data_IF_870996382915
#
_entry.id   IF_870996382915
#
_cell.length_a   1.000
_cell.length_b   1.000
_cell.length_c   1.000
_cell.angle_alpha   90.00
_cell.angle_beta   90.00
_cell.angle_gamma   90.00
#
_symmetry.space_group_name_H-M   'P 1'
#
loop_
_entity.id
_entity.type
_entity.pdbx_description
1 polymer ?
#
# COMPACT_ATOMS: atom_id res chain seq x y z
N UNK A 1 3.29 31.56 21.87
CA UNK A 1 3.02 30.26 21.01
C UNK A 1 3.80 28.95 20.49
N UNK A 2 3.73 27.96 21.87
CA UNK A 2 3.98 26.65 22.27
C UNK A 2 3.30 26.04 22.22
N UNK A 3 1.87 25.82 21.84
CA UNK A 3 1.10 24.69 22.07
C UNK A 3 0.53 23.62 20.81
N UNK A 4 1.37 24.20 19.99
CA UNK A 4 0.68 23.44 18.66
C UNK A 4 1.43 21.83 18.46
N UNK A 5 2.99 21.90 18.80
CA UNK A 5 3.60 20.71 18.68
C UNK A 5 3.18 19.73 19.63
N UNK A 6 2.02 20.02 20.49
CA UNK A 6 1.68 18.18 21.06
C UNK A 6 0.67 17.48 20.62
N UNK A 7 -0.47 17.86 19.60
CA UNK A 7 -1.30 17.45 18.73
C UNK A 7 -0.45 16.35 17.99
N UNK A 8 0.13 15.81 17.63
CA UNK A 8 0.98 14.91 16.49
C UNK A 8 1.34 13.99 17.35
N UNK A 9 1.62 14.01 18.83
CA UNK A 9 1.93 13.16 19.92
C UNK A 9 1.02 11.69 19.86
N UNK A 10 1.13 10.50 18.96
CA UNK A 10 0.44 9.63 18.99
C UNK A 10 0.14 8.76 20.23
N UNK A 11 -1.16 8.63 20.29
CA UNK A 11 -1.98 8.70 21.74
C UNK A 11 -1.53 7.91 22.72
N UNK A 12 -0.95 8.32 23.74
CA UNK A 12 -0.01 7.58 24.62
C UNK A 12 -1.45 6.59 25.19
N UNK A 13 -0.87 5.51 24.69
CA UNK A 13 -1.50 4.04 24.98
C UNK A 13 -1.68 3.07 23.75
N UNK A 14 -1.47 3.42 22.56
CA UNK A 14 -1.61 2.86 21.27
C UNK A 14 -0.27 2.03 21.31
N UNK A 15 -0.16 0.31 21.35
CA UNK A 15 1.06 -0.49 21.06
C UNK A 15 1.09 -0.28 19.40
N UNK A 16 2.35 0.20 18.86
CA UNK A 16 2.81 0.22 17.56
C UNK A 16 4.23 -0.50 17.46
N UNK A 17 4.06 -0.97 16.54
CA UNK A 17 5.34 -1.74 15.81
C UNK A 17 6.00 -0.87 14.78
N UNK A 18 7.77 -0.27 15.22
CA UNK A 18 8.00 0.70 14.42
C UNK A 18 8.56 -0.24 13.00
N UNK A 19 9.14 0.85 12.30
CA UNK A 19 9.85 -0.03 11.05
C UNK A 19 11.12 -0.39 11.41
N UNK A 20 11.72 0.77 12.12
CA UNK A 20 13.09 0.69 12.44
C UNK A 20 13.68 -0.70 13.03
N UNK A 21 12.36 -0.92 14.01
CA UNK A 21 12.53 -2.35 14.87
C UNK A 21 12.27 -3.55 14.26
N UNK A 22 12.35 -3.50 12.73
CA UNK A 22 11.80 -4.94 12.45
C UNK A 22 12.81 -4.90 10.55
N UNK A 23 13.52 -3.38 10.19
CA UNK A 23 13.99 -3.51 9.48
C UNK A 23 15.19 -4.16 8.94
N UNK A 24 16.01 -4.94 9.96
CA UNK A 24 16.94 -5.89 9.68
C UNK A 24 16.57 -7.23 9.47
N UNK A 25 15.53 -7.44 9.85
CA UNK A 25 14.44 -8.93 9.35
C UNK A 25 14.27 -8.86 8.13
N UNK A 26 13.39 -7.61 7.73
CA UNK A 26 12.80 -7.35 6.52
C UNK A 26 13.51 -7.31 5.24
N UNK A 27 14.92 -6.94 5.83
CA UNK A 27 15.99 -6.97 4.70
C UNK A 27 16.59 -8.54 4.21
N UNK A 28 16.82 -9.09 5.48
CA UNK A 28 17.12 -10.76 4.88
C UNK A 28 15.64 -11.35 4.52
N UNK A 29 14.60 -11.06 4.60
CA UNK A 29 13.74 -11.62 4.10
C UNK A 29 13.25 -11.34 2.69
N UNK A 30 13.86 -9.72 1.77
CA UNK A 30 13.70 -9.15 0.81
C UNK A 30 14.96 -10.07 -0.26
N UNK A 31 15.78 -9.54 0.69
CA UNK A 31 17.58 -10.35 0.18
C UNK A 31 16.96 -12.57 0.15
N UNK A 32 16.73 -13.11 0.90
CA UNK A 32 16.41 -14.70 0.87
C UNK A 32 15.86 -14.96 -0.13
N UNK A 33 14.57 -13.85 -0.41
CA UNK A 33 13.46 -14.35 -1.97
C UNK A 33 13.79 -13.37 -2.95
N UNK A 34 14.49 -12.54 -3.48
CA UNK A 34 14.45 -11.95 -4.39
C UNK A 34 16.09 -11.78 -4.70
N UNK A 35 16.91 -12.00 -4.25
CA UNK A 35 18.33 -11.80 -3.98
C UNK A 35 18.97 -10.56 -4.39
N UNK A 36 18.14 -9.37 -3.60
CA UNK A 36 18.50 -8.36 -3.51
C UNK A 36 18.36 -7.76 -2.18
N UNK A 37 18.87 -6.26 -2.13
CA UNK A 37 18.67 -5.77 -1.39
C UNK A 37 17.76 -4.86 -1.57
N UNK A 38 16.45 -4.24 -1.02
CA UNK A 38 15.95 -2.80 -1.34
C UNK A 38 16.11 -1.86 0.16
N UNK A 39 16.50 -0.65 -0.01
CA UNK A 39 16.82 0.31 0.92
C UNK A 39 14.98 0.29 1.36
N UNK A 40 14.60 0.73 3.00
CA UNK A 40 13.56 0.55 3.37
C UNK A 40 13.49 2.16 3.80
N UNK A 41 12.73 2.34 3.55
CA UNK A 41 12.32 4.37 3.73
C UNK A 41 10.77 4.48 4.49
N UNK A 42 10.41 5.24 5.37
CA UNK A 42 9.12 5.49 5.68
C UNK A 42 8.84 6.31 4.83
N UNK A 43 7.47 5.79 5.16
CA UNK A 43 6.24 6.65 4.09
C UNK A 43 5.74 7.48 4.81
N UNK A 44 5.61 8.58 4.34
CA UNK A 44 4.23 10.00 4.85
C UNK A 44 2.93 9.59 4.29
N UNK A 45 1.69 10.02 5.55
CA UNK A 45 0.88 10.03 5.08
C UNK A 45 0.31 11.01 4.05
N UNK A 46 0.17 11.33 3.03
CA UNK A 46 -0.53 12.55 2.15
C UNK A 46 -0.87 14.05 3.17
N UNK A 47 -0.60 14.59 2.51
CA UNK A 47 -1.07 16.42 3.75
C UNK A 47 -2.45 16.43 3.32
N UNK A 48 -3.04 16.84 4.55
CA UNK A 48 -4.36 17.27 3.87
C UNK A 48 -4.37 18.14 3.22
N UNK A 49 -5.51 17.70 3.08
CA UNK A 49 -6.55 18.29 1.85
C UNK A 49 -6.69 20.19 2.45
N UNK A 50 -5.98 20.90 1.71
CA UNK A 50 -6.50 22.74 1.57
C UNK A 50 -7.74 23.07 1.16
N UNK A 51 -8.50 23.87 1.57
CA UNK A 51 -9.60 24.87 0.69
C UNK A 51 -9.59 24.87 -1.01
N UNK A 52 -8.30 24.86 -1.38
CA UNK A 52 -8.21 25.13 -2.61
C UNK A 52 -8.12 24.06 -3.41
N UNK A 53 -7.44 23.25 -2.59
CA UNK A 53 -7.10 21.75 -3.34
C UNK A 53 -8.66 20.80 -3.40
N UNK A 54 -9.62 21.41 -2.66
CA UNK A 54 -11.07 20.60 -2.85
C UNK A 54 -11.67 21.44 -3.52
N UNK A 55 -11.26 22.75 -4.25
CA UNK A 55 -12.20 23.02 -4.95
C UNK A 55 -11.76 22.86 -6.41
N UNK A 56 -10.39 23.10 -6.01
CA UNK A 56 -9.64 22.49 -8.10
C UNK A 56 -9.68 20.90 -8.24
N UNK A 57 -9.92 19.66 -7.63
CA UNK A 57 -9.63 18.64 -7.52
C UNK A 57 -10.55 17.82 -6.84
N UNK A 58 -11.93 18.51 -7.11
CA UNK A 58 -13.04 17.78 -6.28
C UNK A 58 -13.90 16.75 -7.41
N UNK A 59 -13.26 16.26 -8.09
CA UNK A 59 -13.05 15.28 -9.19
C UNK A 59 -11.96 14.03 -9.17
N UNK A 60 -11.45 14.13 -8.12
CA UNK A 60 -10.41 13.33 -8.13
C UNK A 60 -10.30 12.66 -6.37
N UNK A 61 -10.06 11.21 -6.34
CA UNK A 61 -10.66 10.46 -5.46
C UNK A 61 -9.85 11.07 -4.13
N UNK A 62 -10.41 11.01 -2.84
CA UNK A 62 -9.76 11.28 -2.27
C UNK A 62 -8.19 10.53 -1.34
N UNK A 63 -7.29 11.64 -0.73
CA UNK A 63 -6.10 11.15 -1.00
C UNK A 63 -6.24 10.17 0.67
N UNK A 64 -5.09 8.85 0.32
CA UNK A 64 -5.18 8.00 1.35
C UNK A 64 -5.53 8.73 2.85
N UNK A 65 -5.93 8.41 3.70
CA UNK A 65 -5.97 8.93 4.88
C UNK A 65 -4.54 8.67 6.02
N UNK A 66 -3.76 7.48 5.53
CA UNK A 66 -2.78 6.61 6.14
C UNK A 66 -1.28 6.42 5.23
N UNK A 67 -0.19 6.69 5.48
CA UNK A 67 0.78 6.12 4.53
C UNK A 67 0.87 4.96 3.85
N UNK A 68 1.03 4.75 2.58
CA UNK A 68 0.79 3.75 1.83
C UNK A 68 2.58 2.94 1.28
N UNK A 69 2.37 2.01 1.45
CA UNK A 69 3.73 1.06 0.82
C UNK A 69 3.75 1.30 -0.28
N UNK A 70 4.81 1.77 -1.09
CA UNK A 70 5.58 1.84 -2.33
C UNK A 70 6.92 1.58 -3.03
N UNK A 71 7.09 2.06 -3.92
CA UNK A 71 8.53 1.19 -4.21
C UNK A 71 8.82 2.45 -5.78
N UNK A 72 9.93 2.73 -5.86
CA UNK A 72 10.21 2.81 -7.31
C UNK A 72 11.39 2.67 -8.01
N UNK A 73 11.03 0.87 -7.92
CA UNK A 73 12.43 -0.03 -8.30
C UNK A 73 13.64 -0.30 -7.47
N UNK A 74 14.33 1.01 -6.96
CA UNK A 74 15.37 1.05 -5.86
C UNK A 74 15.17 1.12 -4.98
N UNK A 75 14.16 1.43 -4.24
CA UNK A 75 14.26 1.66 -2.77
C UNK A 75 12.47 1.01 -2.56
N UNK A 76 12.03 0.80 -1.06
CA UNK A 76 10.68 0.44 -0.61
C UNK A 76 10.25 1.31 0.42
N UNK A 77 9.18 2.24 0.08
CA UNK A 77 8.55 2.91 1.12
C UNK A 77 7.62 1.99 2.14
N UNK A 78 7.77 2.37 3.56
CA UNK A 78 6.50 1.38 4.36
C UNK A 78 5.73 2.35 5.11
N UNK A 79 4.81 1.88 5.78
CA UNK A 79 4.60 2.90 6.94
C UNK A 79 5.13 2.59 7.94
N UNK A 80 5.71 3.79 8.48
CA UNK A 80 6.41 4.26 9.51
C UNK A 80 6.73 3.11 10.81
N UNK A 81 4.86 3.18 10.99
CA UNK A 81 4.65 2.17 12.48
C UNK A 81 3.31 1.53 11.87
N UNK A 82 2.96 0.48 12.41
CA UNK A 82 1.81 -0.45 12.04
C UNK A 82 1.01 -0.20 13.41
N UNK A 83 0.22 0.11 13.67
CA UNK A 83 -0.86 -0.25 15.44
C UNK A 83 -0.95 -1.58 15.37
N UNK A 84 -0.83 -2.13 16.49
CA UNK A 84 -0.47 -3.48 16.67
C UNK A 84 -1.96 -3.48 17.50
N UNK A 85 -3.25 -3.81 16.42
CA UNK A 85 -4.50 -4.24 16.77
C UNK A 85 -4.73 -5.32 17.70
N UNK A 86 -4.31 -6.52 17.57
CA UNK A 86 -4.14 -7.70 18.09
C UNK A 86 -2.93 -8.53 18.35
N UNK A 87 -1.99 -8.40 17.63
CA UNK A 87 -0.13 -9.31 18.47
C UNK A 87 0.73 -8.76 17.18
N UNK A 88 1.75 -8.78 18.25
CA UNK A 88 2.66 -7.91 17.43
C UNK A 88 3.49 -8.63 16.11
N UNK A 89 3.13 -9.92 16.25
CA UNK A 89 3.31 -11.13 15.49
C UNK A 89 2.50 -10.62 13.61
N UNK A 90 0.88 -10.50 14.39
CA UNK A 90 0.34 -10.00 13.20
C UNK A 90 0.69 -8.84 12.45
N UNK A 91 1.51 -7.92 13.00
CA UNK A 91 1.87 -6.42 12.77
C UNK A 91 2.88 -6.78 12.05
N UNK A 92 4.14 -7.29 12.15
CA UNK A 92 5.32 -8.13 11.63
C UNK A 92 4.79 -8.87 10.61
N UNK A 93 3.91 -9.91 10.05
CA UNK A 93 3.36 -10.44 9.24
C UNK A 93 2.80 -9.31 8.03
N UNK A 94 2.59 -8.08 8.65
CA UNK A 94 1.75 -6.87 7.83
C UNK A 94 2.90 -6.27 7.04
N UNK A 95 4.05 -6.38 7.90
CA UNK A 95 4.97 -5.40 7.46
C UNK A 95 6.17 -6.42 5.98
N UNK A 96 5.98 -7.41 6.87
CA UNK A 96 6.48 -8.73 5.27
C UNK A 96 5.89 -8.95 4.40
N UNK A 97 4.47 -8.83 4.41
CA UNK A 97 3.58 -8.70 3.45
C UNK A 97 3.77 -7.37 2.23
N UNK A 98 3.57 -6.43 3.27
CA UNK A 98 3.89 -4.92 2.36
C UNK A 98 5.29 -5.17 1.55
N UNK A 99 6.54 -5.48 2.20
CA UNK A 99 7.40 -5.93 1.79
C UNK A 99 7.70 -6.51 0.21
N UNK A 100 7.10 -7.65 0.76
CA UNK A 100 6.98 -8.88 -0.70
C UNK A 100 6.68 -8.07 -1.47
N UNK A 101 4.73 -7.40 -1.63
CA UNK A 101 4.25 -6.69 -2.85
C UNK A 101 5.19 -6.09 -2.82
N UNK A 102 5.70 -5.17 -2.91
CA UNK A 102 6.48 -4.03 -3.07
C UNK A 102 8.08 -4.10 -4.13
N UNK A 103 8.66 -5.56 -3.20
CA UNK A 103 9.82 -5.91 -3.98
C UNK A 103 9.51 -7.02 -5.20
N UNK A 104 7.99 -7.22 -5.52
CA UNK A 104 8.04 -8.14 -5.98
C UNK A 104 7.67 -7.40 -7.30
N UNK A 105 7.05 -5.68 -7.33
CA UNK A 105 6.85 -4.91 -8.16
C UNK A 105 8.13 -4.37 -8.35
N UNK A 106 8.94 -3.80 -7.67
CA UNK A 106 10.67 -3.52 -8.06
C UNK A 106 11.47 -5.09 -9.10
N UNK A 107 11.25 -5.84 -8.79
CA UNK A 107 11.75 -7.00 -9.72
C UNK A 107 11.44 -6.79 -11.07
N UNK A 108 9.76 -7.07 -10.84
CA UNK A 108 9.20 -6.83 -12.29
C UNK A 108 9.36 -5.39 -12.81
N UNK A 109 10.42 -4.55 -12.60
CA UNK A 109 10.40 -3.04 -12.69
C UNK A 109 9.06 -2.30 -13.07
N UNK A 110 8.53 -2.45 -11.99
CA UNK A 110 6.96 -1.74 -12.11
C UNK A 110 7.12 -0.28 -12.36
N UNK A 111 8.04 0.01 -11.35
CA UNK A 111 8.59 1.89 -11.72
C UNK A 111 9.16 2.66 -13.01
N UNK A 112 9.87 1.35 -13.61
CA UNK A 112 10.17 1.65 -14.84
C UNK A 112 9.40 1.66 -15.96
N UNK A 113 8.39 0.75 -16.16
CA UNK A 113 7.18 0.79 -16.85
C UNK A 113 6.04 1.69 -16.90
N UNK A 114 5.92 2.59 -16.00
CA UNK A 114 5.42 3.29 -15.11
C UNK A 114 4.81 4.74 -16.07
N UNK A 115 3.79 4.46 -16.51
CA UNK A 115 2.92 5.67 -18.42
C UNK A 115 3.02 7.08 -17.23
N UNK A 116 4.70 7.70 -16.89
CA UNK A 116 4.38 8.48 -16.46
C UNK A 116 3.83 9.65 -17.61
N UNK A 117 3.69 9.36 -18.54
CA UNK A 117 3.47 10.71 -19.14
C UNK A 117 2.03 10.35 -19.83
N UNK A 118 1.21 9.47 -19.62
CA UNK A 118 -0.04 9.11 -19.73
C UNK A 118 -1.32 9.96 -19.07
N UNK A 119 -2.63 9.99 -19.44
CA UNK A 119 -3.14 10.56 -18.38
C UNK A 119 -3.60 9.80 -17.37
N UNK A 120 -4.78 10.22 -16.05
CA UNK A 120 -4.78 9.30 -14.55
C UNK A 120 -5.28 8.84 -14.85
N UNK A 121 -6.42 8.27 -15.56
CA UNK A 121 -7.10 6.91 -16.36
C UNK A 121 -5.93 5.73 -16.05
N UNK A 122 -5.50 5.81 -17.76
CA UNK A 122 -4.63 5.11 -18.21
C UNK A 122 -3.08 4.55 -16.79
N UNK A 123 -2.95 5.85 -16.18
CA UNK A 123 -2.15 5.12 -14.54
C UNK A 123 -3.14 4.38 -13.50
N UNK A 124 -3.75 4.89 -13.39
CA UNK A 124 -4.80 4.01 -13.05
C UNK A 124 -5.30 2.86 -13.22
N UNK A 125 -5.61 2.62 -14.65
CA UNK A 125 -5.56 1.07 -15.02
C UNK A 125 -3.88 0.27 -14.86
N UNK A 126 -3.04 1.06 -15.13
CA UNK A 126 -1.77 0.15 -14.95
C UNK A 126 -1.26 -0.03 -13.37
N UNK A 127 -1.72 0.73 -12.57
CA UNK A 127 -1.78 -0.06 -10.73
C UNK A 127 -2.65 -0.84 -10.68
N UNK A 128 -3.71 -1.03 -11.33
CA UNK A 128 -4.70 -1.86 -10.97
C UNK A 128 -4.31 -3.67 -11.62
N UNK A 129 -3.73 -3.37 -13.07
CA UNK A 129 -3.51 -4.32 -13.71
C UNK A 129 -1.86 -4.74 -13.07
N UNK A 130 -1.07 -3.90 -12.65
CA UNK A 130 0.27 -4.46 -12.12
C UNK A 130 0.44 -4.97 -11.08
N UNK A 131 -0.93 -4.35 -9.69
CA UNK A 131 -0.86 -5.18 -8.83
C UNK A 131 -1.30 -6.54 -8.91
N UNK A 132 -2.46 -6.64 -9.45
CA UNK A 132 -3.02 -8.03 -9.63
C UNK A 132 -1.50 -9.21 -10.69
N UNK A 133 -1.21 -8.56 -11.16
CA UNK A 133 0.34 -9.81 -12.08
C UNK A 133 1.26 -9.60 -11.03
N UNK A 134 1.54 -8.48 -10.21
CA UNK A 134 2.54 -8.73 -8.79
C UNK A 134 2.42 -9.68 -8.29
N UNK A 135 0.81 -9.51 -7.95
CA UNK A 135 0.27 -10.51 -6.38
C UNK A 135 0.08 -12.19 -6.79
N UNK A 136 -0.03 -12.26 -8.74
CA UNK A 136 0.22 -13.62 -8.85
C UNK A 136 1.44 -14.19 -9.02
N UNK A 137 2.25 -13.16 -9.40
CA UNK A 137 3.77 -13.62 -9.44
C UNK A 137 4.68 -13.77 -8.42
N UNK A 138 3.98 -12.83 -7.07
CA UNK A 138 4.35 -13.73 -5.75
C UNK A 138 3.79 -14.58 -4.98
N UNK A 139 2.41 -14.90 -5.47
CA UNK A 139 1.68 -16.16 -5.24
C UNK A 139 2.55 -17.44 -5.79
N UNK A 140 2.76 -17.50 -7.37
CA UNK A 140 3.38 -18.47 -7.37
C UNK A 140 4.82 -18.72 -7.37
N UNK A 141 5.76 -17.56 -6.36
CA UNK A 141 7.22 -17.75 -6.11
C UNK A 141 6.80 -18.26 -4.70
N UNK A 142 5.69 -18.14 -4.02
CA UNK A 142 5.62 -17.91 -2.43
C UNK A 142 4.07 -18.38 -2.47
N UNK A 143 4.02 -20.26 -2.59
CA UNK A 143 2.41 -20.86 -2.71
C UNK A 143 1.72 -20.36 -1.05
N UNK A 144 2.87 -20.58 0.10
CA UNK A 144 2.24 -20.78 1.29
C UNK A 144 1.96 -18.82 1.50
N UNK A 145 1.95 -17.89 0.69
CA UNK A 145 1.35 -16.87 1.01
C UNK A 145 -0.05 -16.37 0.45
N UNK A 146 -0.88 -17.54 -0.25
CA UNK A 146 -2.01 -17.47 -1.07
C UNK A 146 -2.87 -16.80 -0.37
N UNK A 147 -3.38 -17.62 1.05
CA UNK A 147 -4.42 -17.24 2.59
C UNK A 147 -4.08 -15.65 2.23
N UNK A 148 -2.81 -15.51 2.81
CA UNK A 148 -2.64 -14.45 3.71
C UNK A 148 -2.67 -13.27 2.64
N UNK A 149 -2.21 -13.33 0.98
CA UNK A 149 -2.33 -12.34 0.10
C UNK A 149 -4.35 -12.54 0.27
N UNK A 150 -5.04 -13.41 0.24
CA UNK A 150 -6.32 -13.09 -0.29
C UNK A 150 -7.10 -12.30 0.86
N UNK A 151 -6.57 -12.84 2.67
CA UNK A 151 -6.81 -12.06 3.45
C UNK A 151 -6.34 -10.55 3.60
N UNK A 152 -5.61 -10.02 2.82
CA UNK A 152 -5.25 -8.76 2.98
C UNK A 152 -5.81 -8.04 1.85
N UNK A 153 -6.16 -8.46 0.93
CA UNK A 153 -7.57 -8.49 -0.14
C UNK A 153 -8.44 -7.96 0.12
N UNK A 154 -9.14 -8.97 1.00
CA UNK A 154 -10.68 -8.96 1.53
C UNK A 154 -10.49 -7.74 2.23
N UNK A 155 -9.72 -7.43 3.21
CA UNK A 155 -9.14 -6.37 4.19
C UNK A 155 -9.27 -4.77 3.22
N UNK A 156 -8.73 -5.05 2.53
CA UNK A 156 -8.29 -4.08 1.25
C UNK A 156 -9.93 -3.69 1.13
N UNK A 157 -10.73 -4.37 0.68
CA UNK A 157 -11.79 -4.71 0.26
C UNK A 157 -13.06 -3.99 1.14
N UNK A 158 -12.90 -4.39 2.27
CA UNK A 158 -13.54 -3.59 3.20
C UNK A 158 -13.45 -2.54 4.05
N UNK A 159 -12.56 -2.17 3.59
CA UNK A 159 -11.53 -0.46 3.63
C UNK A 159 -11.88 0.26 2.39
N UNK A 160 -12.46 -0.55 1.65
CA UNK A 160 -13.17 0.36 0.38
C UNK A 160 -14.21 1.22 0.56
N UNK A 161 -14.05 3.18 0.84
CA UNK A 161 -15.31 4.18 0.40
C UNK A 161 -16.22 3.84 0.14
N UNK A 162 -17.74 3.98 0.73
CA UNK A 162 -18.52 3.51 -0.38
C UNK A 162 -18.83 4.35 -1.61
N UNK A 163 -19.52 3.61 -2.77
CA UNK A 163 -19.52 4.50 -4.00
C UNK A 163 -19.73 6.15 -4.38
N UNK A 164 -21.17 6.32 -3.32
CA UNK A 164 -21.96 7.21 -3.12
C UNK A 164 -20.83 8.12 -2.67
N UNK A 165 -19.76 8.03 -1.85
CA UNK A 165 -18.96 9.29 -1.36
C UNK A 165 -17.52 9.48 -2.48
N UNK A 166 -17.60 9.41 -3.82
CA UNK A 166 -16.57 8.99 -5.14
C UNK A 166 -17.35 9.73 -5.92
N UNK A 167 -16.72 10.72 -6.52
CA UNK A 167 -17.11 11.26 -7.58
C UNK A 167 -17.84 10.29 -8.84
N UNK A 168 -18.49 10.82 -9.34
CA UNK A 168 -19.34 9.52 -10.82
C UNK A 168 -18.32 9.46 -11.39
N UNK A 169 -17.62 10.35 -12.33
CA UNK A 169 -16.55 9.71 -12.79
C UNK A 169 -15.31 8.55 -12.51
N UNK A 170 -15.46 8.17 -10.94
CA UNK A 170 -14.60 7.16 -10.53
C UNK A 170 -15.10 5.97 -10.71
N UNK A 171 -16.36 5.69 -10.40
CA UNK A 171 -16.89 4.81 -10.13
C UNK A 171 -16.64 3.64 -11.32
N UNK A 172 -16.68 3.42 -12.27
CA UNK A 172 -16.14 2.23 -13.21
C UNK A 172 -14.66 1.52 -12.63
N UNK A 173 -13.92 2.82 -12.41
CA UNK A 173 -12.38 2.17 -11.92
C UNK A 173 -12.76 1.76 -10.65
N UNK A 174 -13.11 2.55 -9.55
CA UNK A 174 -13.75 1.85 -8.41
C UNK A 174 -14.45 0.53 -8.57
N UNK A 175 -15.11 0.36 -8.91
CA UNK A 175 -15.77 -1.23 -9.36
C UNK A 175 -15.00 -2.12 -9.80
N UNK A 176 -14.01 -2.17 -11.13
CA UNK A 176 -12.60 -2.71 -11.09
C UNK A 176 -11.91 -3.15 -10.33
N UNK A 177 -11.70 -2.57 -9.22
CA UNK A 177 -10.77 -2.28 -8.05
C UNK A 177 -11.40 -3.33 -7.20
N UNK A 178 -12.76 -3.35 -6.73
CA UNK A 178 -13.57 -3.47 -6.40
C UNK A 178 -13.89 -5.38 -6.44
N UNK A 179 -14.10 -5.51 -7.66
CA UNK A 179 -14.26 -6.94 -8.56
C UNK A 179 -13.19 -7.41 -8.56
N UNK A 180 -11.63 -7.03 -8.50
CA UNK A 180 -10.44 -7.63 -8.75
C UNK A 180 -9.94 -7.49 -6.87
N UNK A 181 -10.38 -7.37 -5.96
CA UNK A 181 -10.46 -7.47 -4.63
C UNK A 181 -10.93 -8.71 -4.00
N UNK A 182 -12.23 -8.62 -4.54
CA UNK A 182 -13.22 -9.58 -4.36
C UNK A 182 -12.86 -11.10 -5.27
N UNK A 183 -12.53 -10.82 -6.57
CA UNK A 183 -11.67 -12.37 -6.83
C UNK A 183 -11.04 -13.12 -6.07
N UNK A 184 -11.07 -14.15 -5.81
CA UNK A 184 -10.37 -14.93 -5.00
C UNK A 184 -9.45 -16.05 -5.79
N UNK A 185 -9.52 -15.70 -7.05
CA UNK A 185 -9.82 -16.90 -7.93
C UNK A 185 -8.38 -16.51 -9.02
N UNK A 186 -7.69 -16.91 -9.32
CA UNK A 186 -6.81 -17.07 -10.09
C UNK A 186 -6.33 -18.47 -9.86
N UNK A 187 -6.41 -19.72 -10.53
CA UNK A 187 -5.33 -21.36 -10.52
C UNK A 187 -4.20 -20.54 -10.38
#
# INVERSE_FOLDING_TARGET
MQAYWRRHRPRAGVRQLELSDVAPRLDLLAHAVFGRVFPLHPSQPPPPRTFLDKLLRRHEAPPASSALPATDGGGIWLPRAIVVDTTETAALSRYRLMLLLQAMRAARGSALHYPWRENAWVRACYHLLEARAADAQLERLLPGLAGTLRDFRLGALAARPALASLAPPLWPMEQALRAMLADASAP
#
